data_IF_514660466070
#
_entry.id   IF_514660466070
#
_cell.length_a   1.000
_cell.length_b   1.000
_cell.length_c   1.000
_cell.angle_alpha   90.00
_cell.angle_beta   90.00
_cell.angle_gamma   90.00
#
_symmetry.space_group_name_H-M   'P 1'
#
loop_
_entity.id
_entity.type
_entity.pdbx_description
1 polymer ?
#
# COMPACT_ATOMS: atom_id res chain seq x y z
N UNK A 1 -4.62 -21.19 4.24
CA UNK A 1 -4.17 -20.92 2.93
C UNK A 1 -3.27 -20.93 2.23
N UNK A 2 -2.40 -21.62 1.88
CA UNK A 2 -0.89 -21.72 1.02
C UNK A 2 -0.50 -20.55 0.18
N UNK A 3 0.24 -19.65 0.05
CA UNK A 3 0.85 -18.99 -0.75
C UNK A 3 1.80 -19.24 -1.91
N UNK A 4 0.91 -19.20 -2.81
CA UNK A 4 1.83 -19.64 -4.17
C UNK A 4 2.80 -18.47 -4.94
N UNK A 5 3.59 -19.33 -5.56
CA UNK A 5 5.06 -18.49 -5.94
C UNK A 5 4.47 -16.91 -6.52
N UNK A 6 3.25 -16.63 -6.90
CA UNK A 6 2.46 -15.31 -7.88
C UNK A 6 2.15 -14.26 -6.21
N UNK A 7 2.61 -14.98 -5.12
CA UNK A 7 1.54 -14.40 -3.85
C UNK A 7 2.90 -13.55 -3.08
N UNK A 8 2.52 -12.59 -2.37
CA UNK A 8 3.36 -11.93 -1.30
C UNK A 8 3.69 -12.34 -0.57
N UNK A 9 4.89 -12.63 0.36
CA UNK A 9 4.56 -13.13 1.68
C UNK A 9 5.39 -11.95 2.13
N UNK A 10 5.12 -11.20 3.39
CA UNK A 10 5.38 -10.15 4.04
C UNK A 10 5.82 -11.10 5.77
N UNK A 11 7.04 -10.73 6.24
CA UNK A 11 7.23 -10.63 7.66
C UNK A 11 8.51 -9.90 8.08
N UNK A 12 8.58 -9.52 9.39
CA UNK A 12 9.58 -8.55 9.78
C UNK A 12 10.37 -8.93 9.46
N UNK A 13 11.09 -9.98 9.11
CA UNK A 13 12.60 -9.92 8.26
C UNK A 13 12.41 -9.28 6.61
N UNK A 14 11.52 -9.36 5.86
CA UNK A 14 11.48 -8.70 4.64
C UNK A 14 10.44 -9.57 3.81
N UNK A 15 10.12 -9.33 2.34
CA UNK A 15 9.17 -10.15 1.44
C UNK A 15 9.93 -11.13 0.37
N UNK A 16 9.09 -11.91 0.53
CA UNK A 16 9.17 -13.17 -0.34
C UNK A 16 8.11 -12.76 -1.82
N UNK A 17 8.32 -12.39 -3.27
CA UNK A 17 8.09 -12.59 -4.05
C UNK A 17 8.04 -13.33 -5.28
N UNK A 18 7.65 -14.24 -6.40
CA UNK A 18 8.14 -14.57 -7.19
C UNK A 18 9.29 -15.24 -7.43
N UNK A 19 9.86 -15.97 -6.21
CA UNK A 19 10.87 -16.53 -5.95
C UNK A 19 12.07 -15.73 -5.42
N UNK A 20 11.68 -14.31 -5.42
CA UNK A 20 12.69 -13.16 -5.40
C UNK A 20 12.41 -12.87 -3.41
N UNK A 21 13.54 -12.77 -2.80
CA UNK A 21 13.58 -12.15 -1.54
C UNK A 21 14.00 -10.38 -1.47
N UNK A 22 13.41 -9.92 -0.82
CA UNK A 22 13.56 -8.20 -0.61
C UNK A 22 13.49 -8.02 0.63
N UNK A 23 14.64 -6.73 0.91
CA UNK A 23 13.88 -6.03 2.38
C UNK A 23 12.93 -5.40 1.89
N UNK A 24 12.01 -5.03 2.77
CA UNK A 24 10.77 -4.59 3.20
C UNK A 24 10.98 -3.60 4.23
N UNK A 25 10.60 -2.19 4.54
CA UNK A 25 10.05 -2.00 5.95
C UNK A 25 8.21 -2.65 6.11
N UNK A 26 8.48 -1.90 7.57
CA UNK A 26 6.49 -2.43 8.08
C UNK A 26 6.49 -1.74 8.67
N UNK A 27 5.20 -1.26 9.66
CA UNK A 27 4.85 -0.72 10.78
C UNK A 27 6.04 -0.50 12.15
N UNK A 28 6.00 0.59 12.25
CA UNK A 28 7.10 0.20 13.89
C UNK A 28 6.35 -0.24 14.40
N UNK A 29 5.08 -0.56 14.98
CA UNK A 29 4.42 -1.78 16.09
C UNK A 29 4.58 -3.10 15.42
N UNK A 30 5.01 -3.64 14.71
CA UNK A 30 5.55 -4.94 13.73
C UNK A 30 4.34 -5.48 13.56
N UNK A 31 4.21 -5.96 13.34
CA UNK A 31 3.08 -7.43 12.22
C UNK A 31 2.26 -8.16 13.62
N UNK A 32 1.17 -7.55 13.24
CA UNK A 32 -0.29 -7.92 14.38
C UNK A 32 -1.55 -8.33 14.10
N UNK A 33 -2.37 -9.25 14.46
CA UNK A 33 -3.69 -9.08 14.22
C UNK A 33 -4.62 -8.28 14.61
N UNK A 34 -4.57 -7.75 15.55
CA UNK A 34 -4.99 -6.93 16.80
C UNK A 34 -4.71 -5.28 16.38
N UNK A 35 -5.50 -4.58 15.11
CA UNK A 35 -4.77 -3.13 14.49
C UNK A 35 -5.81 -1.94 14.80
N UNK A 36 -5.72 -1.30 15.33
CA UNK A 36 -6.26 -0.13 15.04
C UNK A 36 -5.70 1.51 14.81
N UNK A 37 -6.80 2.21 14.24
CA UNK A 37 -5.93 3.64 13.90
C UNK A 37 -4.64 4.21 14.97
N UNK A 38 -3.73 4.40 14.17
CA UNK A 38 -2.95 5.20 14.42
C UNK A 38 -1.89 4.18 15.55
N UNK A 39 -2.12 2.83 15.65
CA UNK A 39 -1.17 1.92 16.07
C UNK A 39 0.21 1.80 15.40
N UNK A 40 0.63 2.32 14.47
CA UNK A 40 1.42 2.11 13.55
C UNK A 40 1.81 0.59 13.22
N UNK A 41 0.90 -0.70 13.65
CA UNK A 41 1.12 -1.62 13.12
C UNK A 41 1.05 -2.42 11.73
N UNK A 42 1.52 -3.06 11.47
CA UNK A 42 1.13 -3.31 9.80
C UNK A 42 0.51 -4.68 10.20
N UNK A 43 -0.79 -4.97 9.48
CA UNK A 43 -1.52 -5.84 9.87
C UNK A 43 -1.55 -7.22 9.22
N UNK A 44 -1.82 -7.98 10.22
CA UNK A 44 -1.47 -9.65 9.83
C UNK A 44 -2.67 -10.21 9.32
N UNK A 45 -2.44 -11.24 7.76
CA UNK A 45 -4.07 -11.31 6.78
C UNK A 45 -3.54 -11.77 5.67
N UNK A 46 -4.50 -12.18 4.83
CA UNK A 46 -4.13 -11.81 3.25
C UNK A 46 -4.88 -10.95 2.30
N UNK A 47 -3.90 -9.68 1.72
CA UNK A 47 -4.61 -8.50 1.24
C UNK A 47 -4.82 -8.77 -0.16
N UNK A 48 -5.27 -8.12 -0.80
CA UNK A 48 -5.13 -7.87 -2.41
C UNK A 48 -5.15 -6.33 -2.67
N UNK A 49 -4.85 -6.02 -4.04
CA UNK A 49 -4.35 -4.71 -4.12
C UNK A 49 -6.03 -4.16 -4.84
N UNK A 50 -6.52 -3.18 -4.33
CA UNK A 50 -7.88 -2.82 -4.80
C UNK A 50 -7.03 -1.32 -5.52
N UNK A 51 -6.38 -1.02 -5.58
CA UNK A 51 -5.97 0.21 -6.75
C UNK A 51 -4.63 0.68 -6.18
N UNK A 52 -4.00 1.25 -7.37
CA UNK A 52 -2.83 2.25 -7.73
C UNK A 52 -2.78 3.14 -7.94
N UNK A 53 -1.82 4.07 -7.57
CA UNK A 53 -1.23 5.28 -8.47
C UNK A 53 0.19 5.54 -8.43
N UNK A 54 0.30 6.36 -9.69
CA UNK A 54 1.48 7.09 -9.79
C UNK A 54 1.88 8.02 -10.18
N UNK A 55 3.52 9.00 -9.80
CA UNK A 55 3.61 10.11 -10.47
C UNK A 55 3.57 10.34 -11.85
N UNK A 56 2.59 10.66 -12.56
CA UNK A 56 3.18 11.00 -14.10
C UNK A 56 3.80 11.96 -14.59
N UNK A 57 3.82 13.01 -13.01
CA UNK A 57 4.74 14.09 -13.24
C UNK A 57 6.86 13.57 -12.82
N UNK A 58 6.90 12.34 -12.62
CA UNK A 58 7.97 12.29 -11.85
C UNK A 58 8.70 10.72 -12.81
N UNK A 59 7.83 9.90 -12.70
CA UNK A 59 8.07 8.37 -13.60
C UNK A 59 6.68 8.27 -14.45
N UNK A 60 7.54 7.50 -15.31
CA UNK A 60 6.70 7.00 -16.78
C UNK A 60 6.08 5.90 -15.98
N UNK A 61 4.79 5.50 -16.25
CA UNK A 61 4.12 4.79 -15.68
C UNK A 61 4.58 3.26 -16.17
N UNK A 62 4.54 2.97 -15.49
CA UNK A 62 5.30 1.49 -15.04
C UNK A 62 4.15 0.13 -16.34
N UNK A 63 5.32 -0.11 -17.47
CA UNK A 63 4.92 -0.90 -18.25
C UNK A 63 4.86 -2.69 -17.64
N UNK A 64 3.96 -3.15 -17.48
CA UNK A 64 3.55 -4.20 -17.61
C UNK A 64 3.47 -5.34 -18.55
N UNK A 65 4.08 -6.65 -18.07
CA UNK A 65 3.30 -7.69 -18.95
C UNK A 65 2.09 -8.52 -18.62
N UNK A 66 1.77 -8.90 -19.57
CA UNK A 66 0.26 -9.43 -19.74
C UNK A 66 0.44 -10.35 -18.84
N UNK A 67 -1.00 -10.64 -17.91
CA UNK A 67 -1.88 -9.70 -18.13
C UNK A 67 -1.84 -8.86 -16.79
N UNK A 68 -2.59 -7.65 -16.93
CA UNK A 68 -2.72 -6.48 -16.14
C UNK A 68 -3.18 -7.00 -15.09
N UNK A 69 -2.50 -7.20 -13.57
CA UNK A 69 -2.80 -7.23 -12.16
C UNK A 69 -3.92 -6.41 -11.24
N UNK A 70 -3.78 -5.58 -11.98
CA UNK A 70 -4.44 -4.27 -11.30
C UNK A 70 -4.54 -3.00 -12.40
N UNK A 71 -5.38 -1.85 -12.01
CA UNK A 71 -5.55 -0.86 -12.81
C UNK A 71 -4.58 0.47 -11.86
N UNK A 72 -3.75 1.00 -12.81
CA UNK A 72 -2.67 1.94 -12.34
C UNK A 72 -3.10 3.86 -12.79
N UNK A 73 -3.50 4.50 -11.88
CA UNK A 73 -3.87 6.11 -12.83
C UNK A 73 -2.95 7.05 -12.18
N UNK A 74 -2.84 7.83 -12.56
CA UNK A 74 -2.10 9.14 -12.52
C UNK A 74 -2.85 9.37 -10.90
N UNK A 75 -2.02 10.05 -10.27
CA UNK A 75 -2.06 10.81 -9.04
C UNK A 75 -2.04 12.70 -9.26
N UNK A 76 -3.34 13.26 -9.02
CA UNK A 76 -3.30 14.43 -9.61
C UNK A 76 -3.37 15.41 -7.97
N UNK A 77 -3.23 16.85 -8.34
CA UNK A 77 -2.99 17.09 -7.16
C UNK A 77 -4.27 17.51 -5.94
N UNK A 78 -4.77 16.76 -5.89
CA UNK A 78 -6.04 16.69 -5.35
C UNK A 78 -6.64 15.31 -5.08
N UNK A 79 -5.80 14.79 -5.15
CA UNK A 79 -6.05 13.07 -4.43
C UNK A 79 -5.73 12.81 -3.14
N UNK A 80 -6.51 12.53 -2.72
CA UNK A 80 -6.74 12.44 -1.11
C UNK A 80 -6.76 11.18 -0.80
N UNK A 81 -6.33 10.51 0.50
CA UNK A 81 -6.90 9.33 1.30
C UNK A 81 -7.74 10.05 2.80
N UNK A 82 -8.98 9.41 2.55
CA UNK A 82 -9.87 10.01 4.12
C UNK A 82 -9.19 9.15 5.25
N UNK A 83 -8.35 9.61 6.26
CA UNK A 83 -7.88 8.38 7.48
C UNK A 83 -8.66 9.09 8.80
N UNK A 84 -9.90 9.77 8.53
CA UNK A 84 -10.74 10.56 9.80
C UNK A 84 -12.20 9.41 10.04
N UNK A 85 -11.43 8.50 11.37
CA UNK A 85 -13.15 7.78 11.56
C UNK A 85 -14.56 8.23 11.48
N UNK A 86 -14.59 9.83 11.67
CA UNK A 86 -15.55 10.46 11.49
C UNK A 86 -16.32 11.01 10.23
N UNK A 87 -15.18 10.87 9.23
CA UNK A 87 -15.17 10.78 7.81
C UNK A 87 -16.21 9.78 6.83
N UNK A 88 -17.64 9.86 6.64
CA UNK A 88 -18.24 9.28 5.76
C UNK A 88 -17.27 8.39 4.85
N UNK A 89 -16.76 9.12 4.19
CA UNK A 89 -15.16 8.43 2.91
C UNK A 89 -14.54 7.90 3.79
N UNK A 90 -14.18 7.96 5.10
CA UNK A 90 -13.18 7.11 5.89
C UNK A 90 -12.38 5.68 4.81
N UNK A 91 -11.48 5.61 4.96
CA UNK A 91 -10.20 4.42 4.06
C UNK A 91 -10.92 4.49 3.00
N UNK A 92 -11.45 5.57 2.15
CA UNK A 92 -11.75 5.78 1.10
C UNK A 92 -10.53 6.81 -0.09
N UNK A 93 -10.56 6.69 -1.71
CA UNK A 93 -9.66 7.64 -1.73
C UNK A 93 -10.71 8.66 -2.58
N UNK A 94 -10.20 10.14 -2.25
CA UNK A 94 -11.51 11.09 -2.40
C UNK A 94 -10.01 12.08 -3.23
N UNK A 95 -11.36 12.82 -3.90
CA UNK A 95 -10.62 14.05 -4.99
C UNK A 95 -11.02 15.70 -4.25
N UNK A 96 -10.55 15.95 -3.93
CA UNK A 96 -11.02 17.58 -2.84
C UNK A 96 -9.94 18.04 -2.90
N UNK A 97 -10.34 19.55 -3.12
CA UNK A 97 -9.56 21.18 -3.14
C UNK A 97 -9.37 21.39 -1.48
N UNK A 98 -10.73 21.22 -0.83
CA UNK A 98 -10.67 21.17 0.52
C UNK A 98 -11.79 20.08 1.09
N UNK A 99 -11.08 19.21 1.71
CA UNK A 99 -11.71 18.00 2.56
C UNK A 99 -11.64 18.29 4.23
N UNK A 100 -13.01 18.60 4.48
CA UNK A 100 -13.11 19.20 5.85
C UNK A 100 -12.33 18.02 6.85
N UNK A 101 -12.09 16.58 6.91
CA UNK A 101 -12.24 16.24 7.46
C UNK A 101 -10.56 15.67 7.55
N UNK A 102 -9.82 14.80 8.79
CA UNK A 102 -8.47 14.28 8.45
C UNK A 102 -7.85 13.71 6.99
N UNK A 103 -7.23 13.89 6.67
CA UNK A 103 -6.57 13.14 5.57
C UNK A 103 -4.91 13.10 4.72
N UNK A 104 -5.34 11.81 3.87
CA UNK A 104 -3.77 11.82 3.95
C UNK A 104 -3.45 12.61 1.95
N UNK A 105 -2.61 13.53 1.75
CA UNK A 105 -2.34 13.36 0.33
C UNK A 105 -1.17 12.62 -0.49
N UNK A 106 -1.88 12.25 -1.45
CA UNK A 106 -1.46 10.81 -2.33
C UNK A 106 -0.41 11.61 -2.93
N UNK A 107 -0.51 13.15 -3.54
CA UNK A 107 0.90 13.87 -3.98
C UNK A 107 1.37 14.65 -3.23
N UNK A 108 2.64 13.59 -2.52
CA UNK A 108 3.42 14.06 -1.75
C UNK A 108 4.71 14.89 -2.59
N UNK A 109 5.12 15.78 -1.59
CA UNK A 109 6.35 16.59 -2.14
C UNK A 109 8.11 15.30 -2.27
N UNK A 110 7.99 14.50 -1.58
CA UNK A 110 8.89 13.45 -1.69
C UNK A 110 8.47 11.87 -2.56
N UNK A 111 8.83 11.14 -2.64
CA UNK A 111 9.03 10.51 -3.71
C UNK A 111 8.21 9.14 -2.94
N UNK A 112 7.93 9.04 -1.60
CA UNK A 112 7.27 8.15 -0.95
C UNK A 112 6.01 7.37 -1.81
N UNK A 113 5.40 8.46 -2.19
CA UNK A 113 3.71 8.05 -2.87
C UNK A 113 4.06 8.05 -4.66
N UNK A 114 5.62 7.90 -5.09
CA UNK A 114 5.25 8.26 -6.58
C UNK A 114 4.70 6.91 -7.42
N UNK A 115 5.28 5.40 -6.46
CA UNK A 115 4.28 4.27 -6.77
C UNK A 115 3.48 4.33 -5.51
N UNK A 116 2.20 3.97 -5.65
CA UNK A 116 1.74 3.44 -4.64
C UNK A 116 0.05 2.64 -4.71
N UNK A 117 0.27 1.47 -4.13
CA UNK A 117 -0.68 0.77 -3.99
C UNK A 117 -1.46 0.26 -3.17
N UNK A 118 -2.66 0.46 -2.79
CA UNK A 118 -3.78 0.93 -2.08
C UNK A 118 -4.31 -0.69 -1.96
N UNK A 119 -3.86 -1.43 -0.47
CA UNK A 119 -4.51 -2.35 -0.02
C UNK A 119 -5.90 -2.47 -0.15
N UNK A 120 -7.14 -3.93 -0.09
CA UNK A 120 -8.11 -4.01 0.55
C UNK A 120 -8.54 -4.30 1.91
N UNK A 121 -7.39 -3.80 2.81
CA UNK A 121 -7.35 -3.97 4.30
C UNK A 121 -8.26 -3.12 4.70
N UNK A 122 -9.39 -3.54 5.43
CA UNK A 122 -10.70 -2.27 6.11
C UNK A 122 -11.20 -1.85 4.75
N UNK A 123 -11.30 -2.61 3.65
CA UNK A 123 -11.68 -1.68 2.44
C UNK A 123 -12.90 -2.84 1.50
N UNK A 124 -14.15 -2.62 1.34
CA UNK A 124 -14.25 -1.32 0.83
C UNK A 124 -15.49 -0.90 1.49
N UNK A 125 -15.94 -1.94 2.76
CA UNK A 125 -16.82 -1.61 3.89
C UNK A 125 -16.10 -1.37 4.86
N UNK A 126 -15.77 -0.07 5.20
CA UNK A 126 -14.85 0.39 5.99
C UNK A 126 -15.21 0.59 7.71
N UNK A 127 -14.38 -0.09 8.07
CA UNK A 127 -14.81 0.39 10.12
C UNK A 127 -13.98 1.13 10.16
N UNK A 128 -14.90 2.32 10.92
CA UNK A 128 -14.09 3.54 11.67
C UNK A 128 -13.15 2.54 12.77
N UNK A 129 -11.79 3.37 13.07
CA UNK A 129 -11.21 2.70 14.19
C UNK A 129 -10.05 1.82 13.77
N UNK A 130 -10.45 0.74 12.89
CA UNK A 130 -9.71 -0.62 12.31
C UNK A 130 -8.67 -0.21 11.46
N UNK A 131 -8.17 0.90 11.17
CA UNK A 131 -7.17 1.02 10.67
C UNK A 131 -7.26 1.78 9.06
N UNK A 132 -7.08 2.66 8.35
CA UNK A 132 -6.98 3.21 7.00
C UNK A 132 -5.40 3.44 6.62
N UNK A 133 -5.60 3.58 5.19
CA UNK A 133 -4.36 3.37 4.49
C UNK A 133 -3.16 2.88 4.51
N UNK A 134 -3.38 1.59 4.73
CA UNK A 134 -2.23 0.76 4.38
C UNK A 134 -2.45 0.42 3.19
N UNK A 135 -1.01 0.56 2.53
CA UNK A 135 -0.30 0.63 1.66
C UNK A 135 0.85 0.43 1.53
N UNK A 136 1.32 -0.07 -0.03
CA UNK A 136 2.41 -0.47 -0.21
C UNK A 136 2.99 0.26 -1.17
N UNK A 137 4.04 1.20 -0.63
CA UNK A 137 4.82 2.36 -1.49
C UNK A 137 6.68 2.09 -1.65
N UNK A 138 7.10 3.30 -1.56
CA UNK A 138 8.41 3.62 -1.14
C UNK A 138 8.89 3.96 -0.47
N UNK A 139 10.07 3.24 0.47
CA UNK A 139 10.37 3.34 1.72
C UNK A 139 11.11 4.76 1.57
N UNK A 140 11.17 5.66 3.12
CA UNK A 140 12.19 6.74 3.12
C UNK A 140 13.70 6.72 3.06
N UNK A 141 14.27 5.41 3.69
CA UNK A 141 15.31 4.48 3.39
C UNK A 141 15.08 3.21 3.97
N UNK A 142 16.19 2.36 3.38
CA UNK A 142 16.22 1.12 3.71
C UNK A 142 15.82 0.83 5.26
N UNK A 143 14.68 -0.26 5.10
CA UNK A 143 13.88 -0.78 6.71
C UNK A 143 13.65 0.79 7.21
N UNK A 144 13.33 1.77 7.52
CA UNK A 144 13.35 2.51 8.22
C UNK A 144 11.45 2.19 8.46
N UNK A 145 10.94 1.98 9.51
CA UNK A 145 9.52 1.65 10.16
C UNK A 145 8.61 2.88 9.24
N UNK A 146 7.41 2.27 8.95
CA UNK A 146 6.14 3.03 8.31
C UNK A 146 5.37 3.30 9.49
N UNK A 147 3.94 3.85 9.39
CA UNK A 147 2.79 4.18 10.37
C UNK A 147 1.91 2.64 10.18
N UNK A 148 2.04 1.80 9.36
CA UNK A 148 1.19 0.62 9.09
C UNK A 148 1.41 -0.25 7.91
N UNK A 149 2.17 0.87 6.50
CA UNK A 149 2.60 0.55 5.58
C UNK A 149 3.32 -0.62 5.25
N UNK A 150 3.51 -0.64 4.09
CA UNK A 150 4.71 -2.39 3.40
C UNK A 150 5.57 -0.97 2.09
N UNK A 151 6.56 -1.15 2.88
CA UNK A 151 7.83 0.28 2.38
C UNK A 151 8.68 -0.95 1.17
N UNK A 152 8.92 -0.81 0.00
CA UNK A 152 10.00 -1.03 -0.56
C UNK A 152 11.18 0.01 -1.42
N UNK A 153 12.45 -0.42 -1.61
CA UNK A 153 13.10 0.27 -2.76
C UNK A 153 12.29 0.88 -3.87
N UNK A 154 12.93 1.59 -4.68
CA UNK A 154 11.89 2.34 -5.78
C UNK A 154 12.16 1.14 -7.14
N UNK A 155 13.38 0.57 -6.75
CA UNK A 155 13.53 -0.89 -7.73
C UNK A 155 12.65 -2.02 -7.16
N UNK A 156 12.94 -2.22 -5.98
CA UNK A 156 11.79 -3.50 -5.71
C UNK A 156 10.46 -3.28 -6.05
N UNK A 157 9.59 -2.25 -5.85
CA UNK A 157 8.60 -1.95 -5.65
C UNK A 157 8.05 -1.99 -7.74
N UNK A 158 8.99 -1.10 -7.98
CA UNK A 158 8.53 -1.56 -9.77
C UNK A 158 8.87 -2.87 -10.13
N UNK A 159 9.87 -3.34 -9.85
CA UNK A 159 9.83 -4.87 -10.28
C UNK A 159 8.95 -5.88 -9.74
N UNK A 160 8.13 -5.84 -8.33
CA UNK A 160 6.97 -6.51 -8.24
C UNK A 160 6.04 -5.80 -9.48
N UNK A 161 5.48 -4.56 -9.35
CA UNK A 161 4.38 -4.02 -10.36
C UNK A 161 4.43 -4.71 -11.87
N UNK A 162 5.50 -4.74 -12.11
CA UNK A 162 5.67 -5.60 -13.18
C UNK A 162 5.69 -6.99 -13.34
N UNK A 163 5.27 -7.38 -12.40
CA UNK A 163 4.85 -9.20 -12.10
C UNK A 163 3.88 -9.69 -11.55
N UNK A 164 3.28 -8.16 -10.82
CA UNK A 164 1.88 -8.39 -10.42
C UNK A 164 1.16 -8.61 -11.09
N UNK A 165 0.31 -10.19 -10.63
CA UNK A 165 -0.98 -10.21 -11.46
C UNK A 165 -2.25 -10.40 -10.98
N UNK A 166 -3.81 -10.65 -11.45
CA UNK A 166 -4.83 -10.04 -10.72
C UNK A 166 -5.03 -11.08 -9.43
N UNK A 167 -4.69 -12.55 -9.95
CA UNK A 167 -5.13 -13.22 -8.30
C UNK A 167 -3.64 -13.58 -7.61
N UNK A 168 -2.71 -12.32 -7.72
CA UNK A 168 -1.62 -12.13 -6.71
C UNK A 168 -1.86 -11.37 -5.58
N UNK A 169 -2.00 -12.25 -4.02
CA UNK A 169 -2.38 -11.42 -2.97
C UNK A 169 -1.33 -11.38 -1.98
N UNK A 170 -1.42 -10.59 -0.71
CA UNK A 170 -0.48 -10.28 0.35
C UNK A 170 -0.35 -11.20 1.30
N UNK A 171 0.37 -11.93 1.58
CA UNK A 171 0.20 -12.84 2.88
C UNK A 171 1.20 -12.04 3.53
N UNK A 172 0.61 -11.68 4.80
CA UNK A 172 1.44 -10.50 5.94
C UNK A 172 1.56 -11.28 7.56
N UNK A 173 2.63 -12.50 7.79
CA UNK A 173 2.64 -12.95 8.82
C UNK A 173 3.53 -12.48 9.83
N UNK A 174 3.05 -12.49 10.91
CA UNK A 174 4.56 -12.27 12.15
C UNK A 174 5.76 -12.82 12.15
#
# INVERSE_FOLDING_TARGET
MIPTRHDMVVTKWGARFCGRRMPCSIGRGGISASKTEGDGVTPSGIWRIAGAGFRADRIAKPRRQSPPGFHMRAIGPHDIWSDDPTDPAYNHAVRAINHPFGHEKLRLRDPLYDIVLMSDWNWPDAVPGKGSAIFVHYWRRPRYPTAGCIAFSPRDLQWIVMRWQRQSRIFVQP
#
